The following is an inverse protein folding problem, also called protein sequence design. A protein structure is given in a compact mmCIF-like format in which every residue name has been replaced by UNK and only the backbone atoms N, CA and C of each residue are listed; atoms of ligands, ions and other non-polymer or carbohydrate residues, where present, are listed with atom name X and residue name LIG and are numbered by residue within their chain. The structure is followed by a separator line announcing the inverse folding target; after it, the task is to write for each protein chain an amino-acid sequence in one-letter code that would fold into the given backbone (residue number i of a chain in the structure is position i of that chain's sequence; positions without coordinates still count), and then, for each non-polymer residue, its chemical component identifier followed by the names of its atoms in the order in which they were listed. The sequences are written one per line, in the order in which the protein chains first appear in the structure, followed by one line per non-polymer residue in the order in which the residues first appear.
data_IF_936367091492
#
_entry.id   IF_936367091492
#
_cell.length_a   1.000
_cell.length_b   1.000
_cell.length_c   1.000
_cell.angle_alpha   90.00
_cell.angle_beta   90.00
_cell.angle_gamma   90.00
#
_symmetry.space_group_name_H-M   'P 1'
#
loop_
_entity.id
_entity.type
_entity.pdbx_description
1 polymer ?
#
# COMPACT_ATOMS: atom_id res chain seq x y z
N UNK A 1 -0.82 -12.51 -4.91
CA UNK A 1 -1.15 -10.97 -5.01
C UNK A 1 -0.64 -10.30 -4.83
N UNK A 2 -0.62 -9.21 -3.83
CA UNK A 2 -0.39 -8.67 -2.98
C UNK A 2 1.19 -8.06 -3.34
N UNK A 3 2.20 -8.70 -3.80
CA UNK A 3 3.40 -8.23 -4.24
C UNK A 3 3.16 -7.98 -6.22
N UNK A 4 2.61 -8.10 -6.53
CA UNK A 4 2.35 -7.68 -8.03
C UNK A 4 1.82 -6.03 -8.08
N UNK A 5 0.85 -5.42 -7.14
CA UNK A 5 1.23 -4.23 -7.63
C UNK A 5 1.87 -3.30 -7.02
N UNK A 6 2.81 -3.72 -5.97
CA UNK A 6 4.42 -3.13 -5.98
C UNK A 6 5.51 -3.18 -6.88
N UNK A 7 5.12 -4.23 -7.75
CA UNK A 7 6.08 -4.60 -8.57
C UNK A 7 5.76 -3.75 -9.84
N UNK A 8 4.39 -3.09 -10.42
CA UNK A 8 4.18 -2.84 -11.37
C UNK A 8 4.05 -0.85 -10.94
N UNK A 9 3.91 -0.55 -9.44
CA UNK A 9 4.26 0.60 -9.21
C UNK A 9 5.51 0.60 -9.54
N UNK A 10 6.57 0.07 -9.15
CA UNK A 10 8.16 0.08 -9.06
C UNK A 10 7.98 0.54 -11.13
N UNK A 11 7.74 -0.37 -11.62
CA UNK A 11 7.95 -0.17 -13.08
C UNK A 11 7.61 0.94 -13.63
N UNK A 12 6.15 1.49 -13.33
CA UNK A 12 5.80 2.71 -14.18
C UNK A 12 6.74 3.72 -13.10
N UNK A 13 7.25 4.30 -11.91
CA UNK A 13 7.70 4.70 -11.29
C UNK A 13 8.78 4.93 -11.67
N UNK A 14 9.70 3.98 -12.19
CA UNK A 14 11.08 4.26 -12.18
C UNK A 14 11.30 4.54 -14.26
N UNK A 15 9.85 4.50 -15.10
CA UNK A 15 9.98 4.46 -15.97
C UNK A 15 9.23 6.14 -16.31
N UNK A 16 8.45 6.37 -15.29
CA UNK A 16 8.24 8.11 -15.42
C UNK A 16 8.79 9.03 -14.68
N UNK A 17 10.31 8.31 -14.50
CA UNK A 17 11.37 9.51 -13.66
C UNK A 17 11.87 10.74 -14.58
N UNK A 18 11.73 10.35 -15.81
CA UNK A 18 12.46 10.94 -17.10
C UNK A 18 11.16 12.10 -16.95
N UNK A 19 9.85 12.08 -16.64
CA UNK A 19 9.42 12.90 -17.19
C UNK A 19 9.44 14.10 -15.88
N UNK A 20 9.77 13.93 -14.62
CA UNK A 20 10.20 14.84 -13.61
C UNK A 20 9.12 15.38 -12.95
N UNK A 21 9.40 17.12 -13.16
CA UNK A 21 8.04 17.53 -12.24
C UNK A 21 6.26 17.67 -13.17
N UNK A 22 6.75 16.91 -14.23
CA UNK A 22 5.73 16.74 -15.07
C UNK A 22 5.05 15.65 -14.95
N UNK A 23 5.78 14.78 -13.97
CA UNK A 23 4.80 13.92 -13.59
C UNK A 23 3.87 13.48 -12.15
N UNK A 24 3.17 12.74 -12.06
CA UNK A 24 2.20 12.89 -10.84
C UNK A 24 1.98 11.55 -10.55
N UNK A 25 1.67 10.97 -9.40
CA UNK A 25 1.26 10.12 -8.98
C UNK A 25 0.16 10.14 -7.98
N UNK A 26 -0.91 9.79 -8.23
CA UNK A 26 -2.50 9.60 -7.57
C UNK A 26 -2.55 8.44 -6.93
N UNK A 27 -2.32 8.26 -5.64
CA UNK A 27 -2.58 6.98 -4.85
C UNK A 27 -3.62 6.70 -4.24
N UNK A 28 -4.59 6.16 -4.80
CA UNK A 28 -6.02 6.39 -4.11
C UNK A 28 -6.03 5.05 -4.00
N UNK A 29 -5.56 3.83 -4.33
CA UNK A 29 -6.02 2.12 -4.54
C UNK A 29 -5.42 2.15 -2.70
N UNK A 30 -6.86 1.22 -1.86
CA UNK A 30 -6.58 0.48 -0.83
C UNK A 30 -5.78 -0.71 -1.26
N UNK A 31 -4.21 -0.36 -0.77
CA UNK A 31 -3.06 -1.55 -0.44
C UNK A 31 -3.50 -2.18 0.71
N UNK A 32 -3.22 -3.52 0.88
CA UNK A 32 -3.23 -4.06 2.03
C UNK A 32 -1.85 -4.21 2.32
N UNK A 33 -1.98 -3.83 3.73
CA UNK A 33 -0.68 -3.47 4.61
C UNK A 33 -0.51 -4.76 5.10
N UNK A 34 -1.16 -6.56 5.02
CA UNK A 34 -0.43 -7.35 5.12
C UNK A 34 -0.63 -8.41 3.66
N UNK A 35 0.04 -9.40 3.99
CA UNK A 35 0.07 -10.10 3.19
C UNK A 35 0.23 -11.92 3.36
N UNK A 36 -0.13 -12.55 2.49
CA UNK A 36 0.51 -14.32 2.43
C UNK A 36 1.43 -14.62 1.70
N UNK A 37 3.12 -14.93 2.54
CA UNK A 37 4.05 -15.33 1.57
C UNK A 37 3.62 -16.79 0.56
N UNK A 38 3.62 -16.71 -0.49
CA UNK A 38 3.89 -17.66 -1.82
C UNK A 38 4.09 -19.17 -1.01
N UNK A 39 5.29 -19.61 -0.42
CA UNK A 39 5.22 -20.46 0.79
C UNK A 39 4.78 -20.82 1.80
N UNK A 40 3.88 -19.87 1.94
CA UNK A 40 3.01 -20.36 3.12
C UNK A 40 1.67 -20.47 2.24
N UNK A 41 1.25 -19.76 1.17
CA UNK A 41 0.26 -19.98 0.63
C UNK A 41 -0.69 -21.62 0.21
N UNK A 42 -1.88 -21.67 0.86
CA UNK A 42 -2.57 -23.24 0.95
C UNK A 42 -2.78 -23.35 -0.59
N UNK A 43 -2.56 -24.36 -1.41
CA UNK A 43 -3.14 -24.30 -2.95
C UNK A 43 -4.86 -25.16 -2.68
N UNK A 44 -4.96 -25.27 -2.16
CA UNK A 44 -6.22 -26.42 -1.98
C UNK A 44 -7.55 -24.92 -0.55
N UNK A 45 -8.57 -24.65 -0.85
CA UNK A 45 -9.64 -24.07 0.26
C UNK A 45 -9.32 -24.98 1.82
N UNK A 46 -8.97 -23.98 2.63
CA UNK A 46 -8.81 -24.12 4.26
C UNK A 46 -10.52 -24.84 4.75
N UNK A 47 -10.04 -26.19 5.47
CA UNK A 47 -11.01 -26.98 5.99
C UNK A 47 -11.74 -26.50 7.03
N UNK A 48 -12.88 -26.32 7.36
CA UNK A 48 -13.28 -25.61 8.86
C UNK A 48 -13.59 -26.61 9.94
N UNK A 49 -13.15 -28.15 9.23
CA UNK A 49 -13.24 -29.07 10.43
C UNK A 49 -12.68 -29.37 11.36
N UNK A 50 -11.44 -28.18 11.29
CA UNK A 50 -10.28 -28.84 12.52
C UNK A 50 -10.09 -27.99 13.84
N UNK A 51 -10.80 -27.12 14.01
CA UNK A 51 -10.33 -26.10 15.33
C UNK A 51 -10.76 -25.01 15.16
N UNK A 52 -10.16 -23.82 15.85
CA UNK A 52 -10.00 -22.42 15.49
C UNK A 52 -9.25 -22.04 14.64
N UNK A 53 -9.76 -21.22 12.99
CA UNK A 53 -8.98 -20.69 12.37
C UNK A 53 -7.53 -19.87 12.84
N UNK A 54 -6.58 -19.93 12.42
CA UNK A 54 -5.03 -19.23 12.83
C UNK A 54 -4.81 -18.98 11.44
N UNK A 55 -4.07 -17.33 11.44
CA UNK A 55 -4.16 -16.85 9.86
C UNK A 55 -2.89 -16.30 10.41
N UNK A 56 -1.61 -16.54 9.90
CA UNK A 56 -0.14 -15.63 9.97
C UNK A 56 -0.22 -14.94 8.46
N UNK A 57 0.18 -13.71 8.58
CA UNK A 57 0.35 -12.80 8.11
C UNK A 57 1.52 -12.10 7.79
N UNK A 58 2.09 -11.68 6.92
CA UNK A 58 3.35 -11.17 6.69
C UNK A 58 2.93 -9.35 6.66
N UNK A 59 3.78 -8.42 6.58
CA UNK A 59 3.72 -6.70 6.93
C UNK A 59 4.08 -6.67 5.57
N UNK A 60 3.28 -5.95 4.73
CA UNK A 60 3.76 -5.16 2.98
C UNK A 60 4.85 -4.07 3.44
N UNK A 61 5.85 -3.98 2.97
CA UNK A 61 6.90 -3.45 2.78
C UNK A 61 6.43 -1.86 1.99
N UNK A 62 6.70 -1.06 3.35
CA UNK A 62 5.97 0.95 2.74
C UNK A 62 7.06 1.29 1.50
N UNK A 63 6.49 1.24 0.69
CA UNK A 63 7.20 1.34 -0.41
C UNK A 63 7.13 2.97 -1.25
N UNK A 64 5.97 3.70 -0.48
CA UNK A 64 5.64 5.02 -1.04
C UNK A 64 6.96 5.87 -0.73
N UNK A 65 8.19 5.38 0.64
CA UNK A 65 9.01 6.10 0.83
C UNK A 65 10.11 5.90 -0.53
N UNK A 66 10.13 4.53 -0.81
CA UNK A 66 11.18 4.59 -1.80
C UNK A 66 10.77 5.37 -3.36
N UNK A 67 9.76 5.20 -3.08
CA UNK A 67 8.96 5.96 -4.40
C UNK A 67 9.42 7.77 -4.72
N UNK A 68 9.65 8.01 -3.66
CA UNK A 68 9.67 9.75 -3.57
C UNK A 68 11.15 9.56 -2.83
N UNK A 69 12.27 8.96 -3.09
CA UNK A 69 13.45 9.24 -2.53
C UNK A 69 14.47 8.49 -3.87
N UNK A 70 13.76 7.86 -4.77
CA UNK A 70 14.24 6.89 -5.44
C UNK A 70 13.97 6.51 -7.07
N UNK A 71 12.95 6.30 -7.34
CA UNK A 71 12.21 6.24 -8.06
C UNK A 71 11.68 6.95 -8.92
N UNK A 72 11.12 8.08 -8.52
CA UNK A 72 10.20 9.18 -8.98
C UNK A 72 10.76 10.52 -7.86
N UNK A 73 12.12 11.13 -7.74
CA UNK A 73 11.87 12.00 -7.07
C UNK A 73 11.76 13.21 -7.01
N UNK A 74 11.80 13.67 -8.28
CA UNK A 74 10.93 15.21 -8.49
C UNK A 74 9.66 14.99 -9.00
N UNK A 75 8.87 13.54 -8.94
CA UNK A 75 7.76 13.61 -9.45
C UNK A 75 6.66 14.44 -8.14
N UNK A 76 5.23 14.67 -8.48
CA UNK A 76 4.13 15.37 -7.31
C UNK A 76 3.49 13.99 -7.44
N UNK A 77 3.62 13.76 -5.53
CA UNK A 77 2.81 12.59 -4.92
C UNK A 77 1.69 12.99 -4.27
N UNK A 78 0.44 12.65 -4.58
CA UNK A 78 -0.78 12.40 -3.62
C UNK A 78 -1.19 11.50 -3.48
N UNK A 79 -1.23 11.13 -1.91
CA UNK A 79 -1.77 9.51 -1.52
C UNK A 79 -3.37 10.18 -0.16
N UNK A 80 -3.55 8.75 -0.09
CA UNK A 80 -4.83 8.98 0.64
C UNK A 80 -4.77 8.03 1.55
N UNK A 81 -5.05 8.16 3.21
CA UNK A 81 -5.44 7.53 4.14
C UNK A 81 -6.70 7.42 4.86
N UNK A 82 -7.48 6.21 4.33
CA UNK A 82 -8.41 5.85 4.34
C UNK A 82 -8.28 5.72 6.28
N UNK A 83 -9.50 6.75 6.85
CA UNK A 83 -9.14 6.85 8.54
C UNK A 83 -10.91 6.14 8.52
N UNK A 84 -11.28 5.14 10.02
CA UNK A 84 -12.59 5.11 10.24
C UNK A 84 -12.79 5.98 10.89
N UNK A 85 -14.36 5.96 10.72
CA UNK A 85 -15.05 7.04 12.07
C UNK A 85 -14.25 7.16 13.61
N UNK A 86 -14.06 6.11 13.84
CA UNK A 86 -13.80 5.86 15.52
C UNK A 86 -12.29 6.60 15.19
N UNK A 87 -11.18 6.44 14.49
CA UNK A 87 -10.32 7.06 14.25
C UNK A 87 -9.95 8.43 14.28
N UNK A 88 -10.48 8.77 13.11
CA UNK A 88 -10.95 10.53 12.92
C UNK A 88 -11.41 11.22 14.22
N UNK A 89 -12.15 10.43 14.78
CA UNK A 89 -12.93 11.02 16.02
C UNK A 89 -11.63 11.37 17.52
N UNK A 90 -10.72 9.74 17.36
CA UNK A 90 -9.68 10.12 18.67
C UNK A 90 -8.84 11.23 17.90
N UNK A 91 -8.49 11.24 16.79
CA UNK A 91 -7.88 12.16 16.61
C UNK A 91 -7.61 13.71 16.23
N UNK A 92 -8.97 14.36 16.36
CA UNK A 92 -9.78 15.52 15.79
C UNK A 92 -9.11 15.65 14.59
N UNK A 93 -9.02 14.83 13.89
CA UNK A 93 -8.81 14.87 12.26
C UNK A 93 -10.41 15.35 11.22
N UNK A 94 -11.00 16.34 11.63
CA UNK A 94 -11.81 16.92 10.75
C UNK A 94 -11.30 17.51 9.72
N UNK A 95 -9.83 18.12 9.85
CA UNK A 95 -9.99 19.35 9.17
C UNK A 95 -8.34 19.29 8.59
N UNK A 96 -7.15 18.46 9.01
CA UNK A 96 -5.91 18.70 8.31
C UNK A 96 -5.07 18.15 8.14
N UNK A 97 -5.36 16.68 8.14
CA UNK A 97 -4.29 15.44 7.85
C UNK A 97 -4.80 14.59 6.28
N UNK A 98 -5.40 14.85 5.41
CA UNK A 98 -5.87 14.21 4.13
C UNK A 98 -4.90 14.09 3.41
N UNK A 99 -3.88 15.20 3.45
CA UNK A 99 -2.28 15.17 2.32
C UNK A 99 -1.36 14.91 3.09
N UNK A 100 -1.41 13.25 3.54
CA UNK A 100 0.05 13.09 4.37
C UNK A 100 1.15 13.01 3.48
N UNK A 101 1.98 13.33 2.83
CA UNK A 101 3.28 12.89 1.97
C UNK A 101 3.86 12.34 2.40
#
# INVERSE_FOLDING_TARGET
MSLYHEQILRLIATSMSSLGRNAMFYLAAAVSDFYVPWESMALHKIQSGSGPLDMSLAQVPKMLLVLRKEWAPSAFCISFKFLSICEAMASDIIGEKLFEI
#
